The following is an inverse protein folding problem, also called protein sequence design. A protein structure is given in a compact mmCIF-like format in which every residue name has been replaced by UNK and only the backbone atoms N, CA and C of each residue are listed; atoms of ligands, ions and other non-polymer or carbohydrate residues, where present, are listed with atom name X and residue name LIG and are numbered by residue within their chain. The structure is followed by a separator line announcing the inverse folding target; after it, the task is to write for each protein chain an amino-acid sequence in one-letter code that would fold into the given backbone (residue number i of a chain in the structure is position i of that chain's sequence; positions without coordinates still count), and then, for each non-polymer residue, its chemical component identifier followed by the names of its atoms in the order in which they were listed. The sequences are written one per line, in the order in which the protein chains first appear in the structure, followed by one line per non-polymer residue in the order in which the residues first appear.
data_IF_983262535411
#
_entry.id   IF_983262535411
#
_cell.length_a   1.000
_cell.length_b   1.000
_cell.length_c   1.000
_cell.angle_alpha   90.00
_cell.angle_beta   90.00
_cell.angle_gamma   90.00
#
_symmetry.space_group_name_H-M   'P 1'
#
loop_
_entity.id
_entity.type
_entity.pdbx_description
1 polymer ?
#
# COMPACT_ATOMS: atom_id res chain seq x y z
N UNK A 1 10.58 23.70 -8.34
CA UNK A 1 9.45 24.50 -7.86
C UNK A 1 9.23 24.02 -6.16
N UNK A 2 8.93 24.56 -5.02
CA UNK A 2 8.96 24.09 -3.87
C UNK A 2 7.86 22.63 -3.85
N UNK A 3 8.20 21.75 -3.27
CA UNK A 3 7.41 21.00 -2.50
C UNK A 3 6.13 21.15 -1.94
N UNK A 4 5.10 20.44 -2.31
CA UNK A 4 3.48 20.70 -1.56
C UNK A 4 2.94 19.23 -1.49
N UNK A 5 3.26 18.42 -2.62
CA UNK A 5 2.43 17.01 -1.90
C UNK A 5 3.83 16.12 -1.62
N UNK A 6 3.21 15.69 -0.36
CA UNK A 6 3.97 14.00 0.35
C UNK A 6 3.10 13.29 -0.08
N UNK A 7 4.03 11.86 -0.78
CA UNK A 7 2.71 11.09 -1.30
C UNK A 7 3.53 9.36 -0.30
N UNK A 8 2.60 8.83 0.22
CA UNK A 8 3.23 7.37 0.80
C UNK A 8 2.59 6.24 0.28
N UNK A 9 3.20 5.20 0.49
CA UNK A 9 2.50 4.17 0.42
C UNK A 9 2.45 3.48 1.47
N UNK A 10 1.16 2.34 1.56
CA UNK A 10 0.72 1.90 3.06
C UNK A 10 1.68 0.93 3.53
N UNK A 11 1.14 -0.34 3.08
CA UNK A 11 1.83 -1.65 4.01
C UNK A 11 3.81 -1.56 3.23
N UNK A 12 4.23 -2.09 4.43
CA UNK A 12 5.66 -1.78 4.27
C UNK A 12 5.97 -0.65 4.24
N UNK A 13 5.72 -0.05 4.37
CA UNK A 13 5.69 1.86 4.43
C UNK A 13 4.68 2.98 5.24
N UNK A 14 3.81 2.55 5.80
CA UNK A 14 3.13 3.15 6.84
C UNK A 14 2.88 2.47 8.34
N UNK A 15 2.47 0.91 7.64
CA UNK A 15 2.10 0.06 8.54
C UNK A 15 2.87 -1.27 8.01
N UNK A 16 3.30 -2.27 9.06
CA UNK A 16 3.79 -3.99 8.67
C UNK A 16 2.79 -4.54 7.62
N UNK A 17 3.17 -5.42 7.22
CA UNK A 17 2.52 -5.78 5.82
C UNK A 17 1.68 -7.10 6.61
N UNK A 18 1.67 -7.03 7.99
CA UNK A 18 1.17 -8.25 8.44
C UNK A 18 -0.75 -8.62 8.17
N UNK A 19 -1.44 -7.60 8.10
CA UNK A 19 -2.89 -7.39 7.95
C UNK A 19 -3.20 -8.18 6.70
N UNK A 20 -2.50 -7.65 5.58
CA UNK A 20 -2.83 -8.50 4.37
C UNK A 20 -2.35 -9.41 4.29
N UNK A 21 -0.69 -9.96 4.52
CA UNK A 21 -0.78 -11.45 4.99
C UNK A 21 -1.61 -12.65 6.06
N UNK A 22 -2.17 -11.86 6.80
CA UNK A 22 -2.99 -12.97 7.59
C UNK A 22 -4.10 -13.71 6.28
N UNK A 23 -4.66 -12.59 5.62
CA UNK A 23 -5.67 -12.30 5.42
C UNK A 23 -5.67 -13.95 4.07
N UNK A 24 -5.06 -13.19 3.13
CA UNK A 24 -4.62 -13.73 1.66
C UNK A 24 -3.66 -15.22 2.03
N UNK A 25 -3.04 -15.28 3.12
CA UNK A 25 -1.99 -16.71 3.29
C UNK A 25 -2.45 -17.82 4.63
N UNK A 26 -3.17 -17.33 5.24
CA UNK A 26 -3.72 -18.29 6.61
C UNK A 26 -5.55 -18.03 6.40
N UNK A 27 -5.90 -16.68 6.31
CA UNK A 27 -7.58 -16.88 6.39
C UNK A 27 -8.35 -17.24 5.59
N UNK A 28 -8.07 -17.13 4.21
CA UNK A 28 -9.26 -17.43 3.01
C UNK A 28 -8.66 -18.68 2.88
N UNK A 29 -7.32 -19.52 2.84
CA UNK A 29 -6.69 -20.93 3.15
C UNK A 29 -7.98 -21.60 4.26
N UNK A 30 -7.89 -21.09 5.59
CA UNK A 30 -8.11 -21.70 6.30
C UNK A 30 -9.39 -21.93 5.98
N UNK A 31 -10.46 -20.64 5.34
CA UNK A 31 -11.82 -21.45 5.15
C UNK A 31 -12.22 -22.12 4.05
N UNK A 32 -11.46 -21.99 3.19
CA UNK A 32 -11.10 -22.95 1.88
C UNK A 32 -10.91 -24.53 2.55
N UNK A 33 -9.97 -24.63 3.30
CA UNK A 33 -10.19 -25.65 4.09
C UNK A 33 -11.58 -26.55 4.96
N UNK A 34 -11.83 -25.66 5.27
CA UNK A 34 -13.04 -25.56 6.13
C UNK A 34 -14.37 -25.95 4.95
N UNK A 35 -14.57 -24.96 4.24
CA UNK A 35 -15.13 -25.38 3.20
C UNK A 35 -15.30 -26.84 1.95
N UNK A 36 -14.09 -27.17 1.70
CA UNK A 36 -14.06 -28.13 1.38
C UNK A 36 -13.41 -29.60 2.25
N UNK A 37 -13.63 -29.68 3.14
CA UNK A 37 -13.16 -30.73 4.00
C UNK A 37 -11.73 -31.10 3.86
N UNK A 38 -10.74 -30.46 3.88
CA UNK A 38 -9.29 -30.72 3.71
C UNK A 38 -8.54 -30.05 4.82
N UNK A 39 -6.78 -30.74 4.86
CA UNK A 39 -6.21 -30.05 5.42
C UNK A 39 -6.30 -29.21 5.50
N UNK A 40 -5.36 -27.79 6.80
CA UNK A 40 -4.75 -26.57 5.84
C UNK A 40 -3.89 -26.37 4.79
N UNK A 41 -2.64 -27.51 4.71
CA UNK A 41 -1.51 -27.25 4.46
C UNK A 41 -1.97 -27.71 2.49
N UNK A 42 -3.04 -28.59 2.59
CA UNK A 42 -4.10 -29.11 0.99
C UNK A 42 -4.75 -27.61 0.84
N UNK A 43 -5.41 -27.30 1.75
CA UNK A 43 -6.00 -26.46 1.01
C UNK A 43 -5.04 -25.01 0.72
N UNK A 44 -3.78 -24.42 1.61
CA UNK A 44 -2.89 -23.56 1.00
C UNK A 44 -2.59 -23.83 -0.47
N UNK A 45 -2.13 -25.30 -0.72
CA UNK A 45 -1.33 -25.56 -1.89
C UNK A 45 -2.26 -25.38 -3.43
N UNK A 46 -3.85 -25.51 -2.83
CA UNK A 46 -4.58 -25.17 -3.90
C UNK A 46 -5.30 -24.11 -3.85
N UNK A 47 -5.59 -22.76 -2.67
CA UNK A 47 -5.46 -21.48 -3.18
C UNK A 47 -4.40 -20.89 -4.02
N UNK A 48 -3.54 -21.22 -3.55
CA UNK A 48 -1.79 -20.69 -4.05
C UNK A 48 -1.86 -20.74 -5.75
N UNK A 49 -2.51 -22.12 -5.90
CA UNK A 49 -2.26 -22.56 -7.43
C UNK A 49 -3.44 -21.60 -8.06
N UNK A 50 -4.64 -21.33 -7.27
CA UNK A 50 -5.57 -20.29 -7.90
C UNK A 50 -4.92 -18.97 -8.06
N UNK A 51 -4.39 -18.63 -7.10
CA UNK A 51 -3.95 -16.94 -7.02
C UNK A 51 -2.53 -16.90 -8.39
N UNK A 52 -1.57 -18.01 -8.48
CA UNK A 52 -0.66 -17.86 -9.44
C UNK A 52 -1.49 -18.09 -10.74
N UNK A 53 -2.45 -18.95 -10.74
CA UNK A 53 -3.88 -19.07 -12.65
C UNK A 53 -3.85 -17.66 -12.70
N UNK A 54 -4.48 -16.67 -11.57
CA UNK A 54 -5.30 -15.40 -12.09
C UNK A 54 -3.44 -14.60 -12.21
N UNK A 55 -3.13 -14.34 -11.28
CA UNK A 55 -1.68 -13.49 -11.38
C UNK A 55 -1.87 -12.39 -10.99
N UNK A 56 -0.62 -11.27 -10.56
CA UNK A 56 -1.18 -9.94 -10.29
C UNK A 56 -0.82 -9.22 -11.18
N UNK A 57 -0.65 -9.30 -12.34
CA UNK A 57 -0.99 -8.27 -13.71
C UNK A 57 -2.91 -8.25 -13.65
N UNK A 58 -3.17 -8.61 -13.04
CA UNK A 58 -4.98 -8.91 -13.32
C UNK A 58 -5.61 -8.23 -11.94
N UNK A 59 -6.96 -7.67 -11.99
CA UNK A 59 -7.31 -6.83 -11.12
C UNK A 59 -7.85 -7.57 -9.87
N UNK A 60 -8.58 -8.59 -10.60
CA UNK A 60 -9.36 -9.90 -9.87
C UNK A 60 -7.95 -10.29 -8.68
N UNK A 61 -6.67 -10.30 -8.66
CA UNK A 61 -5.94 -11.08 -7.74
C UNK A 61 -5.67 -9.71 -6.67
N UNK A 62 -6.13 -8.40 -6.28
CA UNK A 62 -6.31 -7.60 -5.32
C UNK A 62 -8.03 -7.77 -4.61
N UNK A 63 -8.99 -8.54 -5.46
CA UNK A 63 -10.24 -8.50 -5.15
C UNK A 63 -10.68 -9.42 -3.97
N UNK A 64 -11.01 -9.26 -2.85
CA UNK A 64 -11.25 -10.43 -1.93
C UNK A 64 -12.85 -10.71 -2.26
N UNK A 65 -13.29 -9.63 -2.56
CA UNK A 65 -14.87 -9.97 -3.02
C UNK A 65 -14.87 -11.30 -4.12
N UNK A 66 -14.18 -11.39 -5.37
CA UNK A 66 -14.09 -12.47 -6.41
C UNK A 66 -13.58 -13.54 -5.69
N UNK A 67 -12.45 -13.06 -4.94
CA UNK A 67 -11.95 -15.22 -4.09
C UNK A 67 -12.80 -15.02 -3.15
N UNK A 68 -13.88 -14.61 -2.66
CA UNK A 68 -14.58 -15.10 -1.63
C UNK A 68 -15.68 -15.81 -2.36
N UNK A 69 -16.42 -15.39 -3.87
CA UNK A 69 -17.05 -15.84 -4.85
C UNK A 69 -16.76 -17.62 -5.40
N UNK A 70 -15.12 -17.06 -5.93
CA UNK A 70 -14.26 -18.01 -6.80
C UNK A 70 -13.84 -19.32 -5.90
N UNK A 71 -13.67 -19.13 -5.07
CA UNK A 71 -13.34 -20.17 -3.86
C UNK A 71 -14.52 -20.65 -3.03
N UNK A 72 -16.47 -20.35 -3.48
CA UNK A 72 -16.99 -20.45 -2.93
C UNK A 72 -17.01 -20.62 -1.02
N UNK A 73 -15.47 -19.66 -0.92
CA UNK A 73 -15.65 -19.34 0.57
C UNK A 73 -17.14 -18.80 1.46
N UNK A 74 -17.29 -19.67 2.74
CA UNK A 74 -18.28 -19.00 3.79
C UNK A 74 -18.46 -17.51 4.64
N UNK A 75 -19.40 -17.31 4.70
CA UNK A 75 -19.04 -15.86 5.84
C UNK A 75 -19.04 -14.69 4.66
N UNK A 76 -18.92 -13.80 5.66
CA UNK A 76 -18.66 -12.45 4.65
C UNK A 76 -16.99 -11.83 4.92
N UNK A 77 -16.44 -11.45 3.66
CA UNK A 77 -15.06 -10.62 3.83
C UNK A 77 -15.09 -9.74 4.67
N UNK A 78 -15.99 -8.62 4.66
CA UNK A 78 -16.01 -7.34 5.83
C UNK A 78 -15.88 -7.98 6.91
N UNK A 79 -16.30 -8.95 7.60
CA UNK A 79 -16.27 -9.12 8.71
C UNK A 79 -14.90 -9.94 9.15
N UNK A 80 -14.84 -10.59 8.16
CA UNK A 80 -13.23 -11.24 8.00
C UNK A 80 -11.96 -9.96 8.19
N UNK A 81 -12.15 -8.69 7.36
CA UNK A 81 -11.37 -7.52 7.29
C UNK A 81 -11.78 -7.22 8.59
N UNK A 82 -12.64 -6.90 9.36
CA UNK A 82 -12.94 -6.47 11.06
C UNK A 82 -12.31 -7.00 11.83
N UNK A 83 -12.23 -8.33 11.68
CA UNK A 83 -11.66 -9.47 12.53
C UNK A 83 -10.02 -9.23 12.81
N UNK A 84 -9.49 -8.95 11.67
CA UNK A 84 -8.39 -8.60 11.43
C UNK A 84 -7.42 -7.20 12.23
N UNK A 85 -8.70 -6.21 12.54
CA UNK A 85 -7.89 -5.03 12.53
C UNK A 85 -6.95 -4.86 13.52
N UNK A 86 -7.23 -5.73 14.83
CA UNK A 86 -6.67 -5.36 15.84
C UNK A 86 -4.76 -5.57 15.47
N UNK A 87 -4.34 -6.48 14.52
CA UNK A 87 -3.53 -6.72 13.97
C UNK A 87 -2.53 -5.61 13.51
N UNK A 88 -3.11 -4.73 12.80
CA UNK A 88 -2.42 -3.53 12.07
C UNK A 88 -1.81 -2.96 13.14
N UNK A 89 -0.92 -2.86 12.65
CA UNK A 89 0.91 -2.23 13.22
C UNK A 89 1.17 -1.05 12.69
N UNK A 90 1.08 0.32 12.76
CA UNK A 90 1.83 1.44 12.70
C UNK A 90 3.66 1.56 12.72
N UNK A 91 4.36 1.56 11.95
CA UNK A 91 5.74 1.28 12.56
C UNK A 91 5.87 2.71 13.30
N UNK A 92 6.88 2.93 14.32
CA UNK A 92 6.92 3.55 15.46
C UNK A 92 6.87 5.38 15.09
N UNK A 93 7.62 5.14 14.44
CA UNK A 93 7.47 6.98 13.51
C UNK A 93 6.60 7.58 13.36
N UNK A 94 5.99 6.86 12.71
CA UNK A 94 5.21 6.67 11.57
C UNK A 94 3.44 8.23 12.00
N UNK A 95 3.35 7.98 13.15
CA UNK A 95 2.42 9.05 13.61
C UNK A 95 3.39 10.79 13.91
N UNK A 96 4.40 10.17 14.90
CA UNK A 96 4.94 11.58 14.40
C UNK A 96 5.73 12.55 13.50
N UNK A 97 6.21 11.57 12.76
CA UNK A 97 6.67 11.74 10.73
C UNK A 97 5.37 12.34 9.89
N UNK A 98 4.39 12.21 10.37
CA UNK A 98 3.23 12.41 9.62
C UNK A 98 2.38 14.00 10.04
N UNK A 99 2.84 13.94 11.49
CA UNK A 99 2.24 14.97 11.94
C UNK A 99 3.50 16.01 12.29
N UNK A 100 4.71 16.51 11.75
CA UNK A 100 5.39 17.31 11.29
C UNK A 100 5.76 17.86 9.90
N UNK A 101 5.55 16.40 9.04
CA UNK A 101 5.08 17.02 7.80
C UNK A 101 3.88 17.26 7.00
N UNK A 102 3.03 17.24 7.84
CA UNK A 102 1.14 17.80 7.53
C UNK A 102 1.34 19.24 8.39
N UNK A 103 2.49 19.79 9.18
CA UNK A 103 2.79 21.06 8.86
C UNK A 103 2.90 21.91 8.04
N UNK A 104 3.33 21.23 6.93
CA UNK A 104 4.15 22.01 5.43
C UNK A 104 3.55 21.41 3.87
N UNK A 105 3.39 20.49 4.43
CA UNK A 105 2.73 19.23 2.75
C UNK A 105 1.58 19.17 2.93
N UNK A 106 0.82 19.30 2.30
CA UNK A 106 -0.65 17.96 1.82
C UNK A 106 0.20 16.38 2.04
N UNK A 107 -0.32 15.57 2.57
CA UNK A 107 0.04 14.52 2.60
C UNK A 107 -1.15 13.45 2.51
N UNK A 108 -0.60 12.41 1.17
CA UNK A 108 -1.91 12.03 0.59
C UNK A 108 -1.02 10.26 0.91
N UNK A 109 -2.09 9.50 0.81
CA UNK A 109 -1.81 7.71 0.38
C UNK A 109 -1.86 7.27 -0.99
N UNK A 110 -0.91 6.06 -1.52
CA UNK A 110 -1.19 6.03 -2.97
C UNK A 110 -0.69 4.07 -3.01
N UNK A 111 -1.57 3.55 -3.23
CA UNK A 111 -1.62 2.03 -3.12
C UNK A 111 -1.66 1.69 -3.78
N UNK A 112 -1.11 0.12 -3.92
CA UNK A 112 -2.08 -0.90 -5.45
C UNK A 112 -2.52 -1.63 -4.38
N UNK A 113 -3.21 -1.59 -3.24
CA UNK A 113 -4.04 -2.68 -2.35
C UNK A 113 -5.88 -1.66 -2.64
N UNK A 114 -6.63 -2.67 -2.59
CA UNK A 114 -8.27 -2.37 -3.18
C UNK A 114 -8.42 -1.57 -1.22
N UNK A 115 -9.47 -0.53 -2.21
CA UNK A 115 -9.80 0.69 -1.10
C UNK A 115 -10.69 -0.38 0.61
N UNK A 116 -10.92 -1.66 0.14
CA UNK A 116 -11.93 -2.29 1.65
C UNK A 116 -10.65 -2.27 2.51
N UNK A 117 -9.66 -2.36 2.20
CA UNK A 117 -8.15 -2.86 3.41
C UNK A 117 -7.54 -1.49 3.53
N UNK A 118 -7.56 -0.53 2.68
CA UNK A 118 -7.00 0.69 3.17
C UNK A 118 -7.74 1.37 4.18
N UNK A 119 -9.29 1.22 3.87
CA UNK A 119 -10.05 1.78 5.08
C UNK A 119 -10.07 1.15 6.21
N UNK A 120 -9.80 0.40 6.36
CA UNK A 120 -9.16 -0.84 7.77
C UNK A 120 -8.27 -0.48 8.45
N UNK A 121 -7.01 -0.67 7.44
CA UNK A 121 -5.53 0.06 7.62
C UNK A 121 -5.37 1.46 8.10
N UNK A 122 -5.89 2.21 7.49
CA UNK A 122 -6.12 3.57 7.60
C UNK A 122 -6.37 4.00 8.90
N UNK A 123 -6.92 3.09 9.58
CA UNK A 123 -7.61 3.86 10.90
C UNK A 123 -6.39 4.52 12.31
N UNK A 124 -6.56 5.44 12.71
CA UNK A 124 -6.19 6.19 13.45
C UNK A 124 -4.99 7.08 12.89
N UNK A 125 -4.89 7.21 11.34
CA UNK A 125 -3.84 8.08 10.48
C UNK A 125 -4.25 8.35 9.37
N UNK A 126 -6.03 8.19 9.38
CA UNK A 126 -6.96 8.62 8.33
C UNK A 126 -6.67 10.38 8.07
N UNK A 127 -6.61 10.99 9.43
CA UNK A 127 -6.98 12.27 9.41
C UNK A 127 -5.42 13.07 9.32
N UNK A 128 -4.73 12.42 9.04
CA UNK A 128 -3.41 12.93 8.55
C UNK A 128 -4.01 13.37 6.65
N UNK A 129 -4.42 12.54 6.20
CA UNK A 129 -4.16 12.82 4.67
C UNK A 129 -5.82 12.96 4.18
N UNK A 130 -5.12 14.36 2.97
CA UNK A 130 -6.04 15.03 2.55
C UNK A 130 -7.01 14.14 1.01
N UNK A 131 -5.96 12.82 1.04
CA UNK A 131 -6.36 12.24 -0.28
C UNK A 131 -5.77 10.56 -0.20
N UNK A 132 -6.71 9.54 -0.34
CA UNK A 132 -6.33 8.38 -0.36
C UNK A 132 -6.57 7.78 -1.65
N UNK A 133 -5.59 6.97 -2.59
CA UNK A 133 -5.81 6.75 -3.77
C UNK A 133 -5.57 5.48 -3.62
N UNK A 134 -6.42 4.37 -4.29
CA UNK A 134 -6.13 3.08 -4.26
C UNK A 134 -6.17 2.96 -6.27
N UNK A 135 -4.87 2.31 -6.86
CA UNK A 135 -4.83 1.82 -8.21
C UNK A 135 -6.19 1.01 -8.53
N UNK A 136 -6.43 -0.30 -7.99
CA UNK A 136 -7.21 -0.48 -8.35
C UNK A 136 -8.81 -0.58 -8.50
N UNK A 137 -8.90 0.66 -7.32
CA UNK A 137 -10.63 0.60 -6.84
C UNK A 137 -10.73 1.99 -7.62
N UNK A 138 -9.51 2.98 -7.44
CA UNK A 138 -10.00 4.53 -8.01
C UNK A 138 -9.89 4.54 -9.76
N UNK A 139 -9.54 3.72 -10.07
CA UNK A 139 -8.56 3.78 -11.18
C UNK A 139 -8.99 3.06 -11.85
N UNK A 140 -9.05 1.22 -11.49
CA UNK A 140 -8.88 0.13 -12.46
C UNK A 140 -7.31 -0.28 -12.72
N UNK A 141 -6.42 0.37 -12.44
CA UNK A 141 -5.31 -0.13 -12.32
C UNK A 141 -4.61 -1.23 -11.77
N UNK A 142 -3.80 -2.11 -12.34
CA UNK A 142 -3.75 -3.11 -11.37
C UNK A 142 -2.29 -2.84 -10.02
N UNK A 143 -1.43 -1.89 -10.90
CA UNK A 143 -0.50 -1.59 -10.10
C UNK A 143 0.39 0.48 -10.07
N UNK A 144 0.60 0.90 -9.59
CA UNK A 144 1.33 2.63 -10.11
C UNK A 144 1.95 2.76 -10.54
N UNK A 145 1.04 2.57 -12.10
CA UNK A 145 1.96 3.16 -13.23
C UNK A 145 2.44 4.64 -13.11
N UNK A 146 2.83 5.05 -14.76
CA UNK A 146 2.96 6.39 -14.55
C UNK A 146 1.60 7.12 -15.01
N UNK A 147 0.92 6.80 -15.66
CA UNK A 147 -0.51 6.81 -15.76
C UNK A 147 -1.27 6.89 -14.35
N UNK A 148 -1.09 6.64 -13.38
CA UNK A 148 -1.75 6.87 -12.17
C UNK A 148 -1.42 7.61 -11.48
N UNK A 149 0.32 8.25 -11.39
CA UNK A 149 0.52 8.91 -11.05
C UNK A 149 0.56 10.53 -11.40
N UNK A 150 0.20 10.42 -12.63
CA UNK A 150 0.05 11.74 -13.25
C UNK A 150 -1.68 12.37 -13.29
N UNK A 151 -2.73 11.30 -13.34
CA UNK A 151 -3.91 11.54 -12.48
C UNK A 151 -4.28 11.46 -11.33
N UNK A 152 -3.09 11.22 -10.34
CA UNK A 152 -3.07 12.11 -8.86
C UNK A 152 -2.57 13.63 -8.87
N UNK A 153 -1.33 13.25 -9.55
CA UNK A 153 -1.10 15.12 -9.92
C UNK A 153 -2.20 16.29 -10.16
N UNK A 154 -2.91 15.30 -11.13
CA UNK A 154 -3.92 16.00 -12.05
C UNK A 154 -4.92 16.41 -11.09
N UNK A 155 -5.31 15.47 -10.16
CA UNK A 155 -6.74 15.82 -9.03
C UNK A 155 -6.13 16.68 -8.04
N UNK A 156 -4.62 16.34 -7.30
CA UNK A 156 -4.21 17.25 -6.02
C UNK A 156 -3.70 18.36 -6.71
N UNK A 157 -4.08 19.14 -8.18
CA UNK A 157 -3.45 20.03 -8.57
C UNK A 157 -1.70 20.68 -7.90
N UNK A 158 -1.04 19.52 -8.81
CA UNK A 158 0.42 20.00 -8.67
C UNK A 158 0.97 19.27 -9.54
N UNK A 159 2.70 19.95 -10.20
CA UNK A 159 3.13 19.39 -11.02
C UNK A 159 3.93 18.03 -10.52
N UNK A 160 4.39 17.12 -11.32
CA UNK A 160 5.13 16.10 -10.64
C UNK A 160 6.55 16.42 -9.88
N UNK A 161 6.97 17.31 -10.31
CA UNK A 161 8.50 18.18 -9.88
C UNK A 161 8.01 18.52 -8.25
N UNK A 162 6.65 18.96 -7.86
CA UNK A 162 6.05 19.47 -6.32
C UNK A 162 5.86 18.27 -5.54
N UNK A 163 5.79 16.59 -5.98
CA UNK A 163 5.62 16.18 -5.08
C UNK A 163 6.54 14.81 -4.87
N UNK A 164 6.74 14.22 -3.50
CA UNK A 164 7.47 13.72 -2.84
C UNK A 164 6.80 12.41 -2.64
N UNK A 165 7.55 11.19 -3.24
CA UNK A 165 6.67 10.14 -2.51
C UNK A 165 7.56 9.15 -2.15
N UNK A 166 7.25 7.89 -1.13
CA UNK A 166 8.30 7.13 -0.24
C UNK A 166 7.23 5.78 -0.18
N UNK A 167 7.78 4.49 -0.63
CA UNK A 167 7.88 3.83 -0.43
C UNK A 167 8.47 2.12 -0.52
N UNK A 168 8.21 1.44 -0.42
CA UNK A 168 8.59 0.14 -0.02
C UNK A 168 9.03 -1.12 -1.96
N UNK A 169 8.47 -1.05 -2.81
CA UNK A 169 8.18 -1.50 -3.78
C UNK A 169 9.14 -0.76 -4.63
N UNK A 170 10.30 -1.17 -5.53
CA UNK A 170 11.77 -0.83 -5.78
C UNK A 170 10.97 0.31 -7.46
N UNK A 171 9.88 -0.99 -8.06
CA UNK A 171 9.64 -0.23 -9.57
C UNK A 171 8.63 0.80 -9.23
N UNK A 172 7.18 0.51 -8.65
CA UNK A 172 6.29 1.38 -8.12
C UNK A 172 6.51 2.19 -7.46
N UNK A 173 7.33 2.44 -6.28
CA UNK A 173 7.57 3.24 -5.36
C UNK A 173 8.61 4.35 -5.72
N UNK A 174 9.56 3.35 -6.64
CA UNK A 174 10.86 4.42 -6.93
C UNK A 174 11.24 4.86 -8.40
N UNK A 175 11.60 3.55 -8.86
CA UNK A 175 11.56 4.22 -10.65
C UNK A 175 10.42 4.88 -11.55
N UNK A 176 9.17 4.41 -10.74
CA UNK A 176 8.35 5.28 -11.61
C UNK A 176 7.84 6.35 -11.49
N UNK A 177 7.88 6.85 -10.36
CA UNK A 177 7.42 8.08 -9.86
C UNK A 177 8.81 9.34 -9.84
N UNK A 178 10.39 9.09 -10.39
CA UNK A 178 11.46 8.83 -10.55
C UNK A 178 11.26 9.34 -11.92
N UNK A 179 10.67 8.78 -13.35
CA UNK A 179 10.38 8.71 -14.23
C UNK A 179 9.63 9.80 -15.10
N UNK A 180 8.78 10.65 -13.97
CA UNK A 180 8.23 11.63 -14.03
C UNK A 180 8.93 13.00 -13.39
N UNK A 181 9.91 12.98 -12.90
CA UNK A 181 10.51 13.91 -12.46
C UNK A 181 10.19 13.88 -10.77
N UNK A 182 9.57 13.12 -10.27
CA UNK A 182 9.21 13.44 -9.07
C UNK A 182 9.95 13.15 -8.56
N UNK A 183 10.31 13.43 -7.05
CA UNK A 183 11.32 13.01 -5.90
C UNK A 183 10.73 12.27 -4.96
N UNK A 184 11.52 10.81 -5.02
CA UNK A 184 10.93 9.53 -4.86
C UNK A 184 12.15 8.77 -4.37
N UNK A 185 11.70 8.08 -3.01
CA UNK A 185 12.77 7.57 -2.09
C UNK A 185 12.05 6.18 -2.16
N UNK A 186 13.67 4.93 -2.09
CA UNK A 186 12.66 3.81 -1.85
C UNK A 186 12.94 3.39 -0.78
N UNK A 187 12.55 2.98 0.39
CA UNK A 187 12.34 3.22 1.60
C UNK A 187 12.77 1.24 1.89
N UNK A 188 13.92 1.13 1.90
CA UNK A 188 14.19 -0.54 2.41
C UNK A 188 14.51 -0.55 3.80
N UNK A 189 13.21 -0.74 4.63
CA UNK A 189 13.40 -1.40 5.76
C UNK A 189 14.34 -2.45 6.32
N UNK A 190 15.19 -2.78 7.19
CA UNK A 190 15.88 -3.79 7.13
C UNK A 190 16.66 -4.20 6.26
N UNK A 191 17.29 -3.45 4.95
CA UNK A 191 17.53 -3.70 3.61
C UNK A 191 18.62 -3.01 4.43
N UNK A 192 20.16 -4.14 3.22
CA UNK A 192 21.42 -3.31 3.14
C UNK A 192 21.65 -2.44 2.40
N UNK A 193 21.02 -2.30 0.91
CA UNK A 193 20.84 -1.19 0.08
C UNK A 193 21.17 0.21 0.63
N UNK A 194 22.13 0.90 -0.31
CA UNK A 194 22.56 2.25 0.40
C UNK A 194 22.82 3.02 -0.56
N UNK A 195 22.32 4.64 -0.90
CA UNK A 195 22.08 5.56 -1.60
C UNK A 195 21.38 6.89 -1.32
N UNK A 196 21.54 7.84 -2.06
CA UNK A 196 20.66 9.61 -2.19
C UNK A 196 19.62 9.17 -2.19
N UNK A 197 18.59 8.56 -2.51
CA UNK A 197 17.47 8.31 -2.69
C UNK A 197 16.73 6.76 -2.12
N UNK A 198 17.62 6.00 -0.97
CA UNK A 198 17.09 4.92 -0.52
C UNK A 198 17.10 5.42 1.13
N UNK A 199 16.43 5.02 2.00
CA UNK A 199 15.60 5.53 2.88
C UNK A 199 15.21 4.13 3.79
N UNK A 200 15.91 4.48 5.03
CA UNK A 200 15.55 2.92 6.32
C UNK A 200 14.53 3.29 7.15
N UNK A 201 14.17 4.41 7.23
CA UNK A 201 12.08 4.49 7.79
C UNK A 201 12.22 6.18 7.38
N UNK A 202 11.18 6.16 7.81
CA UNK A 202 10.22 7.51 7.52
C UNK A 202 10.76 8.61 8.19
N UNK A 203 11.94 8.59 9.23
CA UNK A 203 12.59 10.11 10.03
C UNK A 203 13.66 10.42 9.20
N UNK A 204 14.39 9.18 8.22
CA UNK A 204 15.53 9.08 7.19
C UNK A 204 15.29 10.04 5.95
N UNK A 205 13.89 10.16 5.60
CA UNK A 205 13.04 10.40 4.34
C UNK A 205 12.51 11.66 5.01
N UNK A 206 12.13 11.62 5.95
CA UNK A 206 11.40 13.59 6.22
C UNK A 206 12.82 14.13 6.54
N UNK A 207 13.76 13.93 6.75
CA UNK A 207 14.94 14.75 7.17
C UNK A 207 15.71 15.01 5.57
N UNK A 208 15.44 13.96 4.18
CA UNK A 208 15.92 14.23 2.82
C UNK A 208 15.16 15.20 2.08
N UNK A 209 13.76 15.04 2.66
CA UNK A 209 12.47 16.15 2.13
C UNK A 209 12.91 17.59 2.61
N UNK A 210 13.61 17.70 4.37
CA UNK A 210 13.80 19.06 4.58
C UNK A 210 15.03 19.50 3.97
N UNK A 211 15.78 18.98 3.49
CA UNK A 211 17.06 19.37 2.99
C UNK A 211 16.82 19.51 1.43
N UNK A 212 16.11 19.35 0.92
CA UNK A 212 15.51 19.98 -0.23
C UNK A 212 14.72 21.35 -0.37
N UNK A 213 14.00 21.68 0.60
CA UNK A 213 13.50 22.89 0.80
C UNK A 213 14.24 24.11 1.24
N UNK A 214 15.87 23.72 1.74
CA UNK A 214 16.66 24.84 2.61
C UNK A 214 17.76 25.46 1.55
#
# INVERSE_FOLDING_TARGET
MPLEVVSFDMEGTLIEPRFSELIWEHDIPRLYAKRRGLTLEEARRRVFAEYMEIGDERPEWYDIEYWFRRLDLPGDWRELLEARRGVIRPYPEVRGVLERLGERYRLIVTSNTMREFLEVQLEGLREFFTHVFSAPSDFGEVKKTAGFYRRICDIVDVEPTSMAHVGDHWRFDYLTPRSMGMEAYYLNRGGERRGIHIVHDLEEFEARIRELDG
#
